data_IF_835821399146
#
_entry.id   IF_835821399146
#
_cell.length_a   1.000
_cell.length_b   1.000
_cell.length_c   1.000
_cell.angle_alpha   90.00
_cell.angle_beta   90.00
_cell.angle_gamma   90.00
#
_symmetry.space_group_name_H-M   'P 1'
#
loop_
_entity.id
_entity.type
_entity.pdbx_description
1 polymer ?
#
# COMPACT_ATOMS: atom_id res chain seq x y z
N UNK A 1 12.43 9.23 22.62
CA UNK A 1 12.39 8.69 20.61
C UNK A 1 12.64 7.19 20.99
N UNK A 2 11.69 6.52 20.98
CA UNK A 2 11.80 5.13 21.07
C UNK A 2 12.22 4.42 19.88
N UNK A 3 13.34 4.17 19.65
CA UNK A 3 13.65 3.26 18.35
C UNK A 3 13.24 1.96 18.11
N UNK A 4 12.27 0.91 17.54
CA UNK A 4 11.49 -0.48 17.36
C UNK A 4 12.61 -1.34 17.65
N UNK A 5 12.81 -2.31 18.15
CA UNK A 5 13.71 -3.51 18.53
C UNK A 5 14.27 -4.23 17.24
N UNK A 6 15.46 -4.24 17.41
CA UNK A 6 16.39 -4.80 15.92
C UNK A 6 15.97 -5.93 15.10
N UNK A 7 15.63 -6.90 15.34
CA UNK A 7 15.12 -8.21 15.18
C UNK A 7 13.79 -8.84 14.53
N UNK A 8 12.55 -8.44 14.21
CA UNK A 8 11.49 -9.17 13.71
C UNK A 8 11.89 -9.01 12.25
N UNK A 9 11.77 -9.82 11.60
CA UNK A 9 11.99 -10.03 10.22
C UNK A 9 11.02 -9.54 9.21
N UNK A 10 11.46 -8.44 8.70
CA UNK A 10 10.53 -7.78 7.79
C UNK A 10 9.67 -8.82 7.03
N UNK A 11 8.42 -9.23 7.26
CA UNK A 11 7.33 -10.46 6.37
C UNK A 11 7.35 -9.96 5.18
N UNK A 12 7.71 -10.47 4.18
CA UNK A 12 7.55 -9.88 2.43
C UNK A 12 6.58 -11.18 1.98
N UNK A 13 5.50 -10.70 1.07
CA UNK A 13 4.69 -11.98 0.45
C UNK A 13 5.38 -13.41 0.31
N UNK A 14 6.42 -13.76 -0.50
CA UNK A 14 6.91 -14.81 -0.30
C UNK A 14 6.72 -15.40 1.02
N UNK A 15 7.13 -15.03 2.33
CA UNK A 15 7.23 -15.76 3.53
C UNK A 15 5.54 -16.03 3.72
N UNK A 16 4.59 -16.05 2.92
CA UNK A 16 3.60 -15.91 3.26
C UNK A 16 2.47 -16.69 1.84
N UNK A 17 3.22 -17.03 1.05
CA UNK A 17 2.73 -17.43 -0.17
C UNK A 17 3.12 -18.75 -0.44
N UNK A 18 2.61 -19.50 -1.10
CA UNK A 18 3.00 -20.91 -1.41
C UNK A 18 2.33 -21.02 -2.96
N UNK A 19 3.83 -21.23 -3.90
CA UNK A 19 3.93 -21.39 -5.49
C UNK A 19 4.05 -23.04 -5.78
N UNK A 20 3.31 -23.12 -6.97
CA UNK A 20 3.52 -24.43 -7.37
C UNK A 20 3.62 -24.14 -8.89
N UNK A 21 4.44 -25.38 -9.42
CA UNK A 21 5.23 -25.05 -10.70
C UNK A 21 3.83 -25.72 -11.71
N UNK A 22 4.24 -25.31 -12.94
CA UNK A 22 3.35 -25.88 -13.95
C UNK A 22 2.73 -27.54 -14.21
N UNK A 23 3.45 -27.93 -13.86
CA UNK A 23 3.48 -29.39 -13.96
C UNK A 23 2.69 -29.97 -12.25
N UNK A 24 3.13 -29.46 -11.26
CA UNK A 24 2.57 -29.42 -10.21
C UNK A 24 0.86 -28.66 -9.96
N UNK A 25 0.89 -27.40 -10.82
CA UNK A 25 -0.31 -27.09 -10.69
C UNK A 25 -1.32 -27.93 -11.97
N UNK A 26 -1.00 -28.53 -12.05
CA UNK A 26 -2.07 -29.68 -13.81
C UNK A 26 -2.55 -30.44 -12.33
N UNK A 27 -1.59 -31.17 -11.78
CA UNK A 27 -2.32 -32.01 -10.79
C UNK A 27 -3.38 -31.65 -9.83
N UNK A 28 -3.53 -30.65 -9.27
CA UNK A 28 -4.22 -30.35 -8.41
C UNK A 28 -5.42 -30.67 -8.86
N UNK A 29 -6.07 -31.01 -7.40
CA UNK A 29 -7.78 -31.24 -7.82
C UNK A 29 -8.17 -29.48 -7.87
N UNK A 30 -9.85 -29.70 -8.53
CA UNK A 30 -10.16 -28.52 -8.49
C UNK A 30 -10.58 -27.28 -7.68
N UNK A 31 -10.68 -28.46 -6.25
CA UNK A 31 -10.89 -27.59 -4.86
C UNK A 31 -9.42 -27.27 -4.23
N UNK A 32 -8.44 -27.80 -4.67
CA UNK A 32 -7.50 -27.03 -4.09
C UNK A 32 -6.63 -26.13 -5.10
N UNK A 33 -6.72 -25.97 -6.27
CA UNK A 33 -6.40 -24.97 -6.58
C UNK A 33 -7.70 -23.16 -6.53
N UNK A 34 -8.88 -24.03 -6.21
CA UNK A 34 -10.00 -22.71 -5.64
C UNK A 34 -9.12 -22.27 -4.39
N UNK A 35 -9.00 -23.53 -3.33
CA UNK A 35 -8.30 -23.02 -2.08
C UNK A 35 -7.06 -22.14 -2.40
N UNK A 36 -6.35 -22.33 -2.88
CA UNK A 36 -4.67 -21.89 -3.51
C UNK A 36 -5.29 -20.19 -3.76
N UNK A 37 -6.20 -19.90 -4.68
CA UNK A 37 -6.58 -18.62 -5.24
C UNK A 37 -7.32 -18.24 -3.69
N UNK A 38 -8.25 -18.93 -2.88
CA UNK A 38 -8.72 -17.79 -2.09
C UNK A 38 -7.94 -17.17 -0.75
N UNK A 39 -6.73 -18.46 -0.73
CA UNK A 39 -5.61 -17.59 0.56
C UNK A 39 -4.99 -16.97 -0.23
N UNK A 40 -4.38 -16.70 -1.65
CA UNK A 40 -3.80 -16.04 -2.18
C UNK A 40 -3.96 -14.48 -2.04
N UNK A 41 -5.29 -14.59 -2.56
CA UNK A 41 -6.24 -13.20 -2.54
C UNK A 41 -5.94 -12.77 -1.28
N UNK A 42 -6.39 -13.48 -0.06
CA UNK A 42 -6.49 -12.82 1.30
C UNK A 42 -5.61 -12.21 1.65
N UNK A 43 -4.13 -13.01 1.19
CA UNK A 43 -2.86 -12.54 2.04
C UNK A 43 -2.64 -11.38 0.89
N UNK A 44 -2.79 -11.49 -0.48
CA UNK A 44 -2.80 -9.67 -0.98
C UNK A 44 -3.50 -8.30 -0.59
N UNK A 45 -4.75 -8.81 0.09
CA UNK A 45 -5.36 -8.11 0.50
C UNK A 45 -5.19 -7.65 1.98
N UNK A 46 -4.44 -8.06 2.29
CA UNK A 46 -3.69 -8.09 3.96
C UNK A 46 -2.60 -7.29 3.42
N UNK A 47 -1.39 -7.55 2.55
CA UNK A 47 -0.18 -6.45 2.22
C UNK A 47 -1.03 -5.39 1.72
N UNK A 48 -2.28 -5.21 1.00
CA UNK A 48 -2.16 -3.94 0.40
C UNK A 48 -2.87 -2.92 1.79
N UNK A 49 -3.68 -3.58 2.83
CA UNK A 49 -4.04 -2.88 3.82
C UNK A 49 -2.85 -2.26 5.06
N UNK A 50 -1.61 -3.09 5.11
CA UNK A 50 -0.62 -3.02 6.09
C UNK A 50 0.15 -1.65 5.49
N UNK A 51 -0.18 -1.61 3.82
CA UNK A 51 0.58 -0.76 2.81
C UNK A 51 0.53 1.34 2.98
N UNK A 52 -0.77 0.72 3.96
CA UNK A 52 -0.96 2.39 3.64
C UNK A 52 -0.50 3.11 4.98
N UNK A 53 0.39 4.38 4.70
CA UNK A 53 0.63 5.18 5.50
C UNK A 53 -0.63 5.89 5.76
N UNK A 54 -0.75 6.10 7.40
CA UNK A 54 -2.04 7.18 7.33
C UNK A 54 -1.42 8.76 6.81
N UNK A 55 -2.21 8.67 5.64
CA UNK A 55 -2.26 9.66 4.99
C UNK A 55 -3.02 10.95 5.98
N UNK A 56 -2.44 11.81 6.78
CA UNK A 56 -2.64 12.95 7.19
C UNK A 56 -3.13 13.93 6.67
N UNK A 57 -4.08 14.29 5.69
CA UNK A 57 -3.82 15.27 4.76
C UNK A 57 -4.50 16.45 5.64
N UNK A 58 -3.39 16.89 6.12
CA UNK A 58 -3.37 18.33 6.92
C UNK A 58 -2.88 18.99 5.43
N UNK A 59 -3.82 19.32 4.63
CA UNK A 59 -3.95 20.53 3.56
C UNK A 59 -3.70 21.79 4.05
N UNK A 60 -2.71 22.31 4.46
CA UNK A 60 -2.18 24.08 3.94
C UNK A 60 -2.50 24.00 2.58
N UNK A 61 -3.12 24.46 2.06
CA UNK A 61 -3.46 25.92 1.14
C UNK A 61 -2.88 27.09 1.41
N UNK A 62 -1.24 27.20 0.97
CA UNK A 62 -0.31 28.18 1.16
C UNK A 62 -1.09 29.02 -0.10
N UNK A 63 -2.48 29.83 0.48
CA UNK A 63 -2.64 31.03 -0.61
C UNK A 63 -1.92 32.16 -0.71
N UNK A 64 -1.48 31.90 -1.96
CA UNK A 64 0.19 33.32 -1.52
C UNK A 64 -1.00 34.60 -2.31
N UNK A 65 -0.97 35.06 -1.65
CA UNK A 65 -2.02 36.15 -1.74
C UNK A 65 -0.95 37.12 -2.38
N UNK A 66 -1.24 37.69 -3.80
CA UNK A 66 -0.69 38.26 -4.72
C UNK A 66 -1.21 39.83 -4.54
N UNK A 67 -1.04 40.09 -3.96
CA UNK A 67 -1.12 41.51 -3.50
C UNK A 67 -0.58 42.87 -4.63
N UNK A 68 -1.12 42.97 -5.74
CA UNK A 68 -0.92 44.01 -6.85
C UNK A 68 -1.14 45.41 -6.23
N UNK A 69 -0.32 45.77 -5.34
CA UNK A 69 -0.84 47.36 -5.28
C UNK A 69 -0.68 47.77 -6.50
N UNK A 70 -1.13 48.32 -7.37
CA UNK A 70 -0.77 48.97 -8.72
C UNK A 70 -1.65 50.19 -8.86
N UNK A 71 -0.97 51.39 -8.68
CA UNK A 71 -1.93 52.66 -8.81
C UNK A 71 -2.46 52.82 -9.78
N UNK A 72 -3.85 53.46 -9.72
CA UNK A 72 -4.61 54.05 -10.78
C UNK A 72 -4.72 55.03 -10.31
N UNK A 73 -3.37 55.96 -11.26
CA UNK A 73 -3.92 57.63 -11.21
C UNK A 73 -4.89 57.77 -11.65
N UNK A 74 -5.77 58.61 -11.58
CA UNK A 74 -6.84 59.39 -12.14
C UNK A 74 -7.11 60.70 -11.01
N UNK A 75 -6.79 62.07 -11.11
CA UNK A 75 -7.32 63.49 -11.56
C UNK A 75 -6.05 63.78 -11.85
#
# INVERSE_FOLDING_TARGET
>A
LASSPPWWPLVSFEDVSVSFSPEEWALLHPWQKKLHWEVMMENYKMLISLGKPSVSLSGQCDAISHDSNRQSGHF
#
